data_IF_722470860241
#
_entry.id   IF_722470860241
#
_cell.length_a   1.000
_cell.length_b   1.000
_cell.length_c   1.000
_cell.angle_alpha   90.00
_cell.angle_beta   90.00
_cell.angle_gamma   90.00
#
_symmetry.space_group_name_H-M   'P 1'
#
loop_
_entity.id
_entity.type
_entity.pdbx_description
1 polymer ?
#
# COMPACT_ATOMS: atom_id res chain seq x y z
N UNK A 1 22.34 11.68 33.81
CA UNK A 1 21.94 11.24 31.85
C UNK A 1 23.38 11.91 31.45
N UNK A 2 24.08 11.26 30.78
CA UNK A 2 25.45 11.04 29.63
C UNK A 2 24.96 11.89 28.73
N UNK A 3 25.34 13.16 27.97
CA UNK A 3 25.14 13.37 26.67
C UNK A 3 25.35 12.81 25.38
N UNK A 4 26.58 11.73 25.65
CA UNK A 4 27.19 10.68 24.82
C UNK A 4 25.74 10.00 24.43
N UNK A 5 25.18 9.35 25.61
CA UNK A 5 24.04 8.14 25.47
C UNK A 5 22.65 8.72 24.57
N UNK A 6 22.64 10.42 25.10
CA UNK A 6 21.43 10.82 24.57
C UNK A 6 22.16 11.35 22.54
N UNK A 7 23.25 11.28 22.12
CA UNK A 7 23.64 11.38 21.29
C UNK A 7 23.30 10.05 20.80
N UNK A 8 24.08 9.14 20.89
CA UNK A 8 23.85 7.43 20.35
C UNK A 8 22.15 7.24 20.12
N UNK A 9 21.57 7.31 21.08
CA UNK A 9 20.22 6.84 21.12
C UNK A 9 19.27 7.56 19.97
N UNK A 10 19.94 9.31 20.22
CA UNK A 10 18.83 9.86 19.02
C UNK A 10 19.38 10.03 17.85
N UNK A 11 20.86 9.56 17.18
CA UNK A 11 21.41 8.88 15.44
C UNK A 11 21.13 8.24 15.30
N UNK A 12 21.16 6.59 16.36
CA UNK A 12 19.94 5.51 15.69
C UNK A 12 18.76 5.49 15.61
N UNK A 13 17.79 6.57 16.09
CA UNK A 13 16.23 6.51 15.76
C UNK A 13 16.53 7.26 14.47
N UNK A 14 16.81 8.15 13.95
CA UNK A 14 17.09 8.81 12.43
C UNK A 14 17.14 8.21 11.86
N UNK A 15 17.97 7.00 11.58
CA UNK A 15 17.76 6.20 10.68
C UNK A 15 17.60 4.85 10.41
N UNK A 16 16.79 4.74 11.17
CA UNK A 16 15.38 3.27 11.36
C UNK A 16 14.43 3.79 10.97
N UNK A 17 13.78 5.49 11.07
CA UNK A 17 12.66 6.39 10.88
C UNK A 17 12.70 5.95 9.23
N UNK A 18 13.25 6.37 8.82
CA UNK A 18 13.08 6.26 7.03
C UNK A 18 12.17 5.01 5.92
N UNK A 19 12.54 4.05 6.85
CA UNK A 19 11.71 2.23 6.45
C UNK A 19 10.85 2.53 6.65
N UNK A 20 10.53 2.99 7.95
CA UNK A 20 8.82 2.47 8.53
C UNK A 20 8.14 4.20 8.17
N UNK A 21 8.74 4.87 7.71
CA UNK A 21 7.72 6.28 7.28
C UNK A 21 7.52 5.84 5.68
N UNK A 22 8.52 5.10 4.92
CA UNK A 22 8.09 4.88 3.43
C UNK A 22 6.85 4.01 3.74
N UNK A 23 6.98 2.84 4.14
CA UNK A 23 5.70 2.13 4.24
C UNK A 23 4.61 2.83 4.44
N UNK A 24 4.26 3.92 5.34
CA UNK A 24 2.79 4.20 5.86
C UNK A 24 2.57 5.15 4.87
N UNK A 25 3.70 6.04 4.09
CA UNK A 25 3.57 6.68 3.28
C UNK A 25 3.01 5.80 1.97
N UNK A 26 3.19 4.71 2.05
CA UNK A 26 2.71 4.09 0.40
C UNK A 26 1.95 3.75 0.59
N UNK A 27 1.15 3.09 1.94
CA UNK A 27 0.24 2.47 2.26
C UNK A 27 -1.25 3.82 2.24
N UNK A 28 -1.33 4.49 2.74
CA UNK A 28 -1.69 6.11 2.10
C UNK A 28 -1.76 6.69 0.86
N UNK A 29 -0.98 6.05 0.19
CA UNK A 29 -0.48 6.55 -1.66
C UNK A 29 -1.19 5.21 -2.02
N UNK A 30 -1.72 3.98 -1.57
CA UNK A 30 -2.42 3.04 -2.36
C UNK A 30 -3.72 3.08 -3.02
N UNK A 31 -4.16 2.56 -3.79
CA UNK A 31 -5.41 2.76 -4.53
C UNK A 31 -6.24 2.04 -4.17
N UNK A 32 -7.59 2.59 -3.74
CA UNK A 32 -8.88 2.34 -2.65
C UNK A 32 -9.85 2.06 -3.82
N UNK A 33 -10.46 0.97 -2.96
CA UNK A 33 -11.75 0.49 -4.25
C UNK A 33 -12.59 0.54 -3.12
N UNK A 34 -13.65 1.62 -3.10
CA UNK A 34 -14.72 2.13 -2.27
C UNK A 34 -15.57 0.91 -2.25
N UNK A 35 -15.98 0.70 -3.53
CA UNK A 35 -17.16 -0.77 -3.36
C UNK A 35 -17.10 -1.68 -3.84
N UNK A 36 -15.68 -2.02 -3.59
CA UNK A 36 -15.25 -3.03 -3.91
C UNK A 36 -15.15 -3.88 -5.06
N UNK A 37 -14.71 -5.38 -5.55
CA UNK A 37 -15.13 -5.75 -6.85
C UNK A 37 -16.17 -5.90 -7.30
N UNK A 38 -16.47 -6.06 -8.58
CA UNK A 38 -17.79 -6.75 -9.19
C UNK A 38 -16.93 -7.62 -10.13
N UNK A 39 -18.29 -8.62 -10.98
CA UNK A 39 -18.17 -9.34 -11.75
C UNK A 39 -19.23 -9.25 -12.27
N UNK A 40 -19.10 -9.08 -14.04
CA UNK A 40 -20.50 -9.37 -15.11
C UNK A 40 -19.98 -9.70 -16.11
N UNK A 41 -21.01 -9.74 -17.06
CA UNK A 41 -20.84 -10.10 -18.55
C UNK A 41 -20.03 -11.54 -18.53
N UNK A 42 -21.04 -12.60 -17.30
CA UNK A 42 -20.48 -13.92 -17.41
C UNK A 42 -20.75 -15.04 -18.27
N UNK A 43 -19.98 -15.64 -18.84
CA UNK A 43 -20.22 -16.65 -20.21
C UNK A 43 -19.59 -18.27 -19.46
N UNK A 44 -19.71 -19.26 -19.83
CA UNK A 44 -19.14 -20.54 -19.32
C UNK A 44 -16.93 -20.00 -19.63
N UNK A 45 -16.92 -19.40 -20.50
CA UNK A 45 -15.30 -19.63 -20.87
C UNK A 45 -14.96 -17.59 -20.07
N UNK A 46 -15.26 -16.93 -20.00
CA UNK A 46 -15.07 -15.32 -19.66
C UNK A 46 -15.93 -14.65 -18.58
N UNK A 47 -15.37 -13.66 -17.88
CA UNK A 47 -16.46 -12.58 -17.12
C UNK A 47 -15.48 -11.39 -17.64
N UNK A 48 -16.48 -10.44 -16.89
CA UNK A 48 -15.47 -9.03 -16.70
C UNK A 48 -15.18 -9.18 -15.35
N UNK A 49 -14.17 -8.48 -15.23
CA UNK A 49 -14.06 -8.19 -13.59
C UNK A 49 -13.84 -6.64 -13.72
N UNK A 50 -14.60 -5.66 -12.68
CA UNK A 50 -14.36 -4.18 -12.26
C UNK A 50 -14.62 -3.75 -10.92
N UNK A 51 -13.41 -2.33 -10.90
CA UNK A 51 -13.95 -1.95 -9.64
C UNK A 51 -13.85 -0.34 -10.07
N UNK A 52 -15.07 0.37 -9.48
CA UNK A 52 -14.14 1.52 -9.15
C UNK A 52 -13.45 1.97 -8.08
N UNK A 53 -12.21 3.09 -8.60
CA UNK A 53 -11.33 3.19 -7.78
C UNK A 53 -10.96 4.53 -7.70
N UNK A 54 -10.59 4.73 -6.49
CA UNK A 54 -10.33 6.48 -6.13
C UNK A 54 -9.85 7.34 -7.07
N UNK A 55 -7.98 6.62 -8.04
CA UNK A 55 -7.21 7.61 -8.09
C UNK A 55 -6.80 6.21 -9.28
N UNK A 56 -5.73 6.63 -10.53
CA UNK A 56 -5.24 6.25 -11.76
C UNK A 56 -4.73 5.12 -10.98
N UNK A 57 -5.16 3.84 -11.29
CA UNK A 57 -4.66 2.39 -10.87
C UNK A 57 -4.37 1.51 -11.95
N UNK A 58 -3.73 0.44 -11.99
CA UNK A 58 -3.90 -0.65 -12.39
C UNK A 58 -4.16 -2.09 -11.88
N UNK A 59 -5.37 -2.54 -12.36
CA UNK A 59 -5.74 -3.93 -11.70
C UNK A 59 -5.05 -5.08 -12.05
N UNK A 60 -4.57 -6.14 -11.19
CA UNK A 60 -3.51 -6.86 -10.96
C UNK A 60 -4.45 -8.20 -11.22
N UNK A 61 -4.45 -9.45 -11.66
CA UNK A 61 -5.43 -10.44 -11.59
C UNK A 61 -4.42 -11.70 -11.70
N UNK A 62 -4.60 -12.70 -11.07
CA UNK A 62 -4.18 -13.75 -10.85
C UNK A 62 -5.10 -14.77 -11.22
N UNK A 63 -4.56 -15.66 -12.66
CA UNK A 63 -5.44 -17.07 -12.62
C UNK A 63 -4.29 -18.31 -12.37
N UNK A 64 -4.66 -19.34 -11.73
CA UNK A 64 -4.73 -20.56 -11.35
C UNK A 64 -4.99 -21.36 -12.57
#
# INVERSE_FOLDING_TARGET
MNRRVFLQTTASGFFAAPAVMSRVLQESAAPVMPGGVQVGDVTPTRAMLWSAVDRPARMMVEIS
#
